data_IF_050169262545
#
_entry.id   IF_050169262545
#
_cell.length_a   1.000
_cell.length_b   1.000
_cell.length_c   1.000
_cell.angle_alpha   90.00
_cell.angle_beta   90.00
_cell.angle_gamma   90.00
#
_symmetry.space_group_name_H-M   'P 1'
#
loop_
_entity.id
_entity.type
_entity.pdbx_description
1 polymer ?
#
# COMPACT_ATOMS: atom_id res chain seq x y z
N UNK A 1 10.04 -7.92 -8.17
CA UNK A 1 9.67 -7.96 -9.08
C UNK A 1 10.08 -6.26 -9.90
N UNK A 2 9.43 -5.65 -8.77
CA UNK A 2 8.97 -3.78 -9.29
C UNK A 2 10.63 -3.71 -10.05
N UNK A 3 11.86 -4.05 -8.92
CA UNK A 3 12.89 -3.48 -10.09
C UNK A 3 13.28 -3.79 -11.29
N UNK A 4 13.07 -4.80 -11.32
CA UNK A 4 13.25 -5.53 -12.49
C UNK A 4 12.56 -4.94 -13.57
N UNK A 5 11.23 -4.60 -13.30
CA UNK A 5 9.99 -4.00 -14.10
C UNK A 5 10.74 -2.52 -14.55
N UNK A 6 10.67 -1.93 -13.25
CA UNK A 6 11.45 -0.75 -13.35
C UNK A 6 12.41 -0.52 -14.68
N UNK A 7 12.97 -1.60 -14.47
CA UNK A 7 14.22 -1.45 -15.62
C UNK A 7 13.60 -1.82 -16.91
N UNK A 8 13.14 -2.77 -17.17
CA UNK A 8 12.85 -3.38 -18.43
C UNK A 8 11.87 -1.77 -19.08
N UNK A 9 10.90 -1.20 -18.39
CA UNK A 9 10.03 -0.17 -18.78
C UNK A 9 10.39 0.87 -19.27
N UNK A 10 11.75 1.36 -18.78
CA UNK A 10 12.36 2.86 -18.79
C UNK A 10 12.42 3.15 -20.20
N UNK A 11 12.63 2.24 -21.65
CA UNK A 11 13.15 2.42 -22.68
C UNK A 11 11.60 2.73 -22.95
N UNK A 12 10.27 2.76 -22.84
CA UNK A 12 9.16 2.96 -22.64
C UNK A 12 8.43 4.22 -22.33
N UNK A 13 9.26 5.15 -21.43
CA UNK A 13 9.44 6.06 -20.52
C UNK A 13 7.97 5.59 -19.32
N UNK A 14 8.56 4.24 -18.80
CA UNK A 14 7.18 3.95 -17.96
C UNK A 14 7.83 4.10 -16.72
N UNK A 15 7.78 4.65 -15.75
CA UNK A 15 7.99 4.34 -14.13
C UNK A 15 7.22 3.35 -13.86
N UNK A 16 8.00 1.98 -12.57
CA UNK A 16 7.45 1.16 -11.77
C UNK A 16 7.88 1.39 -10.67
N UNK A 17 6.54 1.67 -10.06
CA UNK A 17 6.57 1.60 -7.95
C UNK A 17 5.76 0.49 -7.27
N UNK A 18 6.12 0.18 -5.96
CA UNK A 18 4.98 -0.62 -5.14
C UNK A 18 4.71 0.36 -4.40
N UNK A 19 3.40 -0.48 -4.27
CA UNK A 19 2.38 0.25 -2.69
C UNK A 19 2.68 -0.92 -2.20
N UNK A 20 2.92 -0.62 -0.22
CA UNK A 20 2.39 -1.95 0.45
C UNK A 20 2.00 -1.58 1.25
N UNK A 21 0.56 -1.79 1.08
CA UNK A 21 -0.88 -0.93 1.97
C UNK A 21 -0.74 -2.02 3.40
N UNK A 22 -1.11 -1.43 4.56
CA UNK A 22 -1.26 -2.20 5.52
C UNK A 22 -3.09 -2.72 5.71
N UNK A 23 -3.54 -3.00 6.71
CA UNK A 23 -5.12 -3.49 7.00
C UNK A 23 -5.47 -1.76 6.84
N UNK A 24 -6.67 -2.30 5.81
CA UNK A 24 -7.04 -1.06 4.73
C UNK A 24 -8.82 -1.25 5.17
N UNK A 25 -9.52 -0.66 5.17
CA UNK A 25 -11.10 -0.62 5.08
C UNK A 25 -11.72 -1.12 3.95
N UNK A 26 -11.72 -2.12 3.27
CA UNK A 26 -11.72 -2.34 2.17
C UNK A 26 -13.35 -3.17 1.75
N UNK A 27 -13.99 -3.66 0.93
CA UNK A 27 -15.44 -4.35 1.16
C UNK A 27 -14.63 -5.93 0.90
N UNK A 28 -13.69 -6.25 0.93
CA UNK A 28 -13.06 -7.79 0.85
C UNK A 28 -13.15 -8.28 2.28
N UNK A 29 -12.99 -7.46 3.35
CA UNK A 29 -13.29 -7.53 4.98
C UNK A 29 -14.58 -7.66 5.55
N UNK A 30 -15.10 -7.34 4.69
CA UNK A 30 -17.23 -7.39 5.26
C UNK A 30 -17.37 -9.11 4.58
N UNK A 31 -17.62 -9.88 5.67
CA UNK A 31 -18.40 -10.80 5.19
C UNK A 31 -20.13 -11.16 4.78
N UNK A 32 -20.85 -11.40 3.96
CA UNK A 32 -21.87 -11.47 3.68
C UNK A 32 -22.59 -11.66 4.52
N UNK A 33 -23.57 -10.76 4.80
CA UNK A 33 -24.91 -10.55 5.82
C UNK A 33 -24.03 -9.98 7.22
N UNK A 34 -22.73 -9.54 7.23
CA UNK A 34 -22.25 -8.82 8.56
C UNK A 34 -22.77 -7.32 8.29
N UNK A 35 -23.08 -7.11 9.83
CA UNK A 35 -23.94 -6.01 10.32
C UNK A 35 -22.47 -5.05 10.04
N UNK A 36 -22.71 -3.83 10.65
CA UNK A 36 -21.76 -2.67 10.67
C UNK A 36 -21.48 -2.42 11.80
N UNK A 37 -21.93 -2.94 13.17
CA UNK A 37 -21.23 -2.90 14.43
C UNK A 37 -20.73 -4.44 14.47
N UNK A 38 -20.28 -5.61 13.91
CA UNK A 38 -19.81 -6.76 13.46
C UNK A 38 -18.60 -6.26 12.95
N UNK A 39 -18.55 -5.32 12.08
CA UNK A 39 -17.63 -4.84 11.11
C UNK A 39 -16.99 -3.62 11.71
N UNK A 40 -17.03 -2.94 13.04
CA UNK A 40 -16.59 -2.02 13.51
C UNK A 40 -15.72 -2.64 14.87
N UNK A 41 -16.61 -3.86 15.18
CA UNK A 41 -15.61 -4.62 16.19
C UNK A 41 -14.38 -4.85 15.64
N UNK A 42 -14.08 -5.72 14.72
CA UNK A 42 -13.26 -6.42 13.71
C UNK A 42 -12.37 -5.29 13.49
N UNK A 43 -12.78 -4.18 12.72
CA UNK A 43 -12.07 -2.93 12.64
C UNK A 43 -11.32 -2.28 13.53
N UNK A 44 -11.74 -1.98 14.80
CA UNK A 44 -11.09 -1.71 16.43
C UNK A 44 -9.92 -2.43 16.70
N UNK A 45 -10.19 -4.09 16.45
CA UNK A 45 -9.82 -5.08 16.95
C UNK A 45 -7.78 -5.17 16.07
N UNK A 46 -8.27 -4.89 14.79
CA UNK A 46 -7.51 -4.80 13.74
C UNK A 46 -6.33 -3.86 13.73
N UNK A 47 -7.26 -2.35 13.82
CA UNK A 47 -6.51 -1.14 14.22
C UNK A 47 -5.78 -0.82 15.58
N UNK A 48 -6.04 -1.99 16.67
CA UNK A 48 -5.68 -1.70 17.93
C UNK A 48 -4.24 -2.86 17.60
N UNK A 49 -3.59 -3.33 16.61
CA UNK A 49 -2.43 -3.29 16.22
C UNK A 49 -1.75 -2.62 15.38
N UNK A 50 -2.17 -1.97 14.78
CA UNK A 50 -1.55 -0.66 13.94
C UNK A 50 -1.29 0.27 14.98
N UNK A 51 0.04 0.76 14.73
CA UNK A 51 0.94 1.87 15.61
C UNK A 51 -0.31 3.35 15.43
N UNK A 52 -1.13 3.57 13.64
CA UNK A 52 -1.83 4.56 13.63
C UNK A 52 -3.04 4.64 14.51
N UNK A 53 -3.30 3.29 15.73
CA UNK A 53 -4.40 2.94 16.42
C UNK A 53 -5.83 2.65 15.63
N UNK A 54 -5.97 2.76 14.24
CA UNK A 54 -7.25 2.66 13.61
C UNK A 54 -6.42 1.78 12.05
N UNK A 55 -7.86 0.79 11.58
CA UNK A 55 -7.24 0.81 9.85
C UNK A 55 -7.30 1.96 9.12
N UNK A 56 -6.51 1.67 8.32
CA UNK A 56 -6.39 2.98 6.93
C UNK A 56 -7.94 2.97 5.84
N UNK A 57 -8.15 3.98 5.37
CA UNK A 57 -9.19 4.17 4.39
C UNK A 57 -8.53 3.84 2.98
N UNK A 58 -9.25 3.30 1.91
CA UNK A 58 -8.79 3.27 1.09
C UNK A 58 -8.42 5.07 0.12
N UNK A 59 -8.46 5.59 0.49
CA UNK A 59 -8.24 6.93 0.11
C UNK A 59 -7.03 7.29 0.26
N UNK A 60 -6.78 6.81 1.39
CA UNK A 60 -4.98 7.06 1.86
C UNK A 60 -4.06 6.55 0.78
N UNK A 61 -4.45 4.54 0.30
CA UNK A 61 -4.10 4.14 -0.82
C UNK A 61 -3.85 4.98 -1.77
N UNK A 62 -5.14 5.33 -2.57
CA UNK A 62 -5.33 6.34 -3.51
C UNK A 62 -4.53 7.24 -3.59
N UNK A 63 -4.34 8.22 -2.60
CA UNK A 63 -3.71 9.31 -2.33
C UNK A 63 -2.07 9.13 -3.02
N UNK A 64 -1.99 7.86 -2.41
CA UNK A 64 -0.19 7.60 -2.64
C UNK A 64 -0.27 7.15 -3.93
N UNK A 65 -0.91 6.17 -4.66
CA UNK A 65 -1.32 6.00 -5.94
C UNK A 65 -0.72 6.93 -6.73
N UNK A 66 -1.88 8.25 -6.87
CA UNK A 66 -2.22 9.24 -7.57
C UNK A 66 -0.84 10.38 -7.54
N UNK A 67 0.11 10.18 -6.31
CA UNK A 67 1.45 10.95 -6.36
C UNK A 67 2.22 9.85 -7.02
N UNK A 68 2.53 8.85 -7.19
CA UNK A 68 3.35 7.75 -7.88
C UNK A 68 3.05 7.72 -9.39
N UNK A 69 1.30 8.53 -9.75
CA UNK A 69 0.55 8.49 -11.12
C UNK A 69 1.70 9.81 -11.79
N UNK A 70 1.82 10.61 -10.95
CA UNK A 70 1.85 12.02 -11.39
C UNK A 70 3.00 12.16 -11.43
N UNK A 71 3.80 13.40 -11.57
CA UNK A 71 5.23 14.13 -12.13
C UNK A 71 6.12 14.45 -10.73
N UNK A 72 5.36 15.16 -9.74
CA UNK A 72 5.83 14.64 -8.67
C UNK A 72 6.72 13.80 -8.10
N UNK A 73 6.35 12.73 -8.78
CA UNK A 73 7.24 11.48 -8.11
C UNK A 73 8.34 10.78 -9.53
N UNK A 74 8.13 12.10 -10.23
CA UNK A 74 9.39 11.81 -11.61
C UNK A 74 10.39 11.09 -11.09
N UNK A 75 11.37 11.36 -10.39
CA UNK A 75 13.11 10.38 -10.17
C UNK A 75 12.36 9.09 -9.31
N UNK A 76 11.34 8.64 -8.59
CA UNK A 76 10.89 7.83 -8.18
C UNK A 76 11.02 6.54 -9.10
N UNK A 77 11.75 5.19 -9.11
CA UNK A 77 11.76 4.35 -9.98
C UNK A 77 12.43 3.08 -9.16
N UNK A 78 11.45 1.88 -9.30
CA UNK A 78 11.74 0.74 -8.57
C UNK A 78 11.52 0.88 -7.33
N UNK A 79 11.01 1.78 -6.75
CA UNK A 79 10.38 2.12 -5.10
C UNK A 79 9.68 1.11 -4.65
N UNK A 80 9.43 0.75 -3.29
CA UNK A 80 8.48 0.19 -2.85
C UNK A 80 8.10 0.95 -1.39
N UNK A 81 6.69 1.94 -1.19
CA UNK A 81 6.49 2.52 -0.66
C UNK A 81 5.55 1.47 0.17
N UNK A 82 5.48 1.72 1.52
CA UNK A 82 5.20 1.12 2.57
C UNK A 82 3.51 2.63 2.80
N UNK A 83 2.69 1.90 2.84
CA UNK A 83 1.11 3.07 3.28
C UNK A 83 0.65 2.23 4.40
N UNK A 84 1.00 1.70 5.45
CA UNK A 84 0.73 0.73 6.31
C UNK A 84 -0.03 1.07 8.04
N UNK A 85 0.17 2.63 8.19
CA UNK A 85 0.03 2.68 9.50
C UNK A 85 1.09 2.64 10.27
N UNK A 86 2.42 2.64 9.74
CA UNK A 86 3.44 2.14 10.34
C UNK A 86 3.58 0.69 10.91
N UNK A 87 2.54 -0.13 10.65
CA UNK A 87 2.48 -1.48 10.81
C UNK A 87 4.33 -2.31 10.44
N UNK A 88 4.78 -2.08 9.50
CA UNK A 88 5.59 -2.45 8.86
C UNK A 88 6.83 -2.13 9.19
N UNK A 89 6.57 -1.17 9.60
CA UNK A 89 8.04 -0.38 10.42
C UNK A 89 8.23 -1.19 11.81
N UNK A 90 6.59 -1.13 12.41
CA UNK A 90 6.75 -1.65 14.21
C UNK A 90 7.24 -2.68 13.78
N UNK A 91 6.67 -3.59 12.89
CA UNK A 91 6.99 -4.89 13.21
C UNK A 91 8.12 -5.68 13.28
N UNK A 92 9.27 -5.12 12.01
CA UNK A 92 10.58 -5.06 11.72
C UNK A 92 11.12 -5.19 12.76
N UNK A 93 11.25 -4.26 13.73
CA UNK A 93 11.94 -4.19 15.26
C UNK A 93 11.65 -5.92 16.13
N UNK A 94 10.56 -6.16 15.80
CA UNK A 94 10.11 -7.53 16.98
C UNK A 94 10.23 -8.55 16.65
N UNK A 95 9.49 -8.90 15.56
CA UNK A 95 9.46 -10.26 15.02
C UNK A 95 9.77 -10.78 13.29
N UNK A 96 10.88 -11.75 13.22
CA UNK A 96 10.94 -12.38 11.93
C UNK A 96 9.82 -13.18 11.58
N UNK A 97 8.77 -13.14 10.81
CA UNK A 97 7.42 -13.45 10.74
C UNK A 97 7.02 -13.41 9.41
N UNK A 98 7.02 -14.11 8.70
CA UNK A 98 6.54 -14.38 7.16
C UNK A 98 5.00 -14.03 7.05
N UNK A 99 4.56 -13.65 7.75
CA UNK A 99 2.95 -13.78 7.57
C UNK A 99 2.48 -12.40 7.21
N UNK A 100 2.94 -11.23 6.64
CA UNK A 100 2.42 -10.24 6.49
C UNK A 100 1.94 -10.69 4.82
N UNK A 101 0.67 -10.64 4.47
CA UNK A 101 0.90 -10.98 3.18
C UNK A 101 0.66 -9.20 2.53
N UNK A 102 1.91 -9.09 1.91
CA UNK A 102 2.44 -7.24 1.36
C UNK A 102 1.77 -8.02 -0.05
N UNK A 103 0.12 -7.70 0.04
CA UNK A 103 -0.20 -7.07 -1.18
C UNK A 103 0.62 -5.79 -2.21
N UNK A 104 1.41 -6.23 -2.94
CA UNK A 104 2.15 -5.18 -3.42
C UNK A 104 1.40 -4.63 -4.69
N UNK A 105 1.00 -3.42 -4.89
CA UNK A 105 0.37 -2.76 -5.81
C UNK A 105 1.65 -2.48 -7.14
N UNK A 106 1.68 -2.55 -7.93
CA UNK A 106 2.49 -1.88 -8.90
C UNK A 106 1.39 -0.80 -9.47
N UNK A 107 2.18 0.38 -9.32
CA UNK A 107 1.86 1.57 -10.13
C UNK A 107 2.78 1.72 -11.46
N UNK A 108 2.09 1.80 -12.41
CA UNK A 108 2.86 2.24 -13.64
C UNK A 108 2.41 3.68 -14.51
N UNK A 109 3.53 4.49 -14.26
CA UNK A 109 3.21 6.48 -14.62
C UNK A 109 4.55 6.86 -15.96
N UNK A 110 3.63 7.43 -16.78
CA UNK A 110 4.30 7.90 -17.77
C UNK A 110 5.49 8.91 -17.52
N UNK A 111 6.37 8.74 -18.34
CA UNK A 111 7.50 10.23 -17.59
C UNK A 111 7.30 11.30 -18.23
N UNK A 112 6.78 12.12 -17.89
CA UNK A 112 6.58 13.30 -18.68
C UNK A 112 8.01 13.77 -19.83
N UNK A 113 7.76 14.02 -21.04
CA UNK A 113 8.90 14.26 -22.09
C UNK A 113 9.17 15.75 -21.89
N UNK A 114 9.79 16.14 -21.17
CA UNK A 114 10.50 17.50 -21.22
C UNK A 114 10.75 17.74 -22.41
#
# INVERSE_FOLDING_TARGET
MTRVLAAEFTDRKIRVNAVSPGPIETPIHRAPGQTEEEFRVYADKVGSKVPAGRMGKPEEIAVAVAFLASDNSSYMLGAEIAVDGGLGGALTMLLNDHLCVRTVVHVAAQIPLC
#
